data_IF_951322464162
#
_entry.id   IF_951322464162
#
_cell.length_a   1.000
_cell.length_b   1.000
_cell.length_c   1.000
_cell.angle_alpha   90.00
_cell.angle_beta   90.00
_cell.angle_gamma   90.00
#
_symmetry.space_group_name_H-M   'P 1'
#
loop_
_entity.id
_entity.type
_entity.pdbx_description
1 polymer ?
#
# COMPACT_ATOMS: atom_id res chain seq x y z
N UNK A 1 -15.72 20.51 -11.86
CA UNK A 1 -16.24 20.48 -10.45
C UNK A 1 -17.61 20.01 -11.61
N UNK A 2 -17.95 19.40 -10.19
CA UNK A 2 -19.37 18.47 -10.58
C UNK A 2 -19.89 19.52 -9.22
N UNK A 3 -21.09 20.36 -9.85
CA UNK A 3 -22.37 21.21 -8.97
C UNK A 3 -21.20 21.14 -7.44
N UNK A 4 -21.66 20.94 -6.24
CA UNK A 4 -20.96 21.58 -5.05
C UNK A 4 -19.61 20.38 -4.75
N UNK A 5 -19.30 19.82 -5.82
CA UNK A 5 -17.84 18.89 -5.47
C UNK A 5 -17.03 19.69 -6.21
N UNK A 6 -15.72 19.57 -6.01
CA UNK A 6 -14.14 19.77 -6.66
C UNK A 6 -13.85 18.40 -6.98
N UNK A 7 -13.40 17.98 -8.08
CA UNK A 7 -12.68 16.83 -8.60
C UNK A 7 -10.97 16.91 -8.81
N UNK A 8 -10.66 15.87 -8.06
CA UNK A 8 -9.33 16.20 -7.94
C UNK A 8 -8.58 14.80 -8.49
N UNK A 9 -7.20 14.88 -9.50
CA UNK A 9 -6.61 13.41 -9.94
C UNK A 9 -5.77 12.98 -8.92
N UNK A 10 -6.31 11.39 -8.45
CA UNK A 10 -5.27 10.68 -7.80
C UNK A 10 -3.95 10.28 -8.15
N UNK A 11 -2.71 10.71 -7.96
CA UNK A 11 -1.44 10.11 -8.28
C UNK A 11 -1.53 8.89 -9.07
N UNK A 12 -0.54 8.85 -10.04
CA UNK A 12 -0.35 7.56 -10.76
C UNK A 12 0.10 6.43 -10.28
N UNK A 13 1.07 6.93 -9.07
CA UNK A 13 1.28 5.14 -8.03
C UNK A 13 0.45 4.98 -7.56
N UNK A 14 -1.26 5.74 -7.21
CA UNK A 14 -1.90 4.89 -6.55
C UNK A 14 -3.12 3.93 -6.63
N UNK A 15 -2.27 3.12 -5.36
CA UNK A 15 -2.85 1.65 -5.50
C UNK A 15 -4.36 1.83 -4.90
N UNK A 16 -4.53 2.45 -3.79
CA UNK A 16 -5.53 2.21 -3.09
C UNK A 16 -5.88 3.25 -1.93
N UNK A 17 -6.61 4.06 -2.17
CA UNK A 17 -6.78 5.77 -0.99
C UNK A 17 -6.76 4.56 0.43
N UNK A 18 -5.97 5.06 1.25
CA UNK A 18 -5.90 4.36 2.58
C UNK A 18 -7.56 4.99 3.69
N UNK A 19 -8.39 4.14 4.02
CA UNK A 19 -9.64 4.06 5.06
C UNK A 19 -10.58 5.74 4.04
N UNK A 20 -10.68 5.74 3.04
CA UNK A 20 -11.18 6.70 1.64
C UNK A 20 -11.01 8.22 2.48
N UNK A 21 -9.95 8.52 2.94
CA UNK A 21 -10.17 9.34 3.93
C UNK A 21 -9.00 10.57 3.26
N UNK A 22 -9.51 11.87 3.71
CA UNK A 22 -8.59 13.04 3.31
C UNK A 22 -8.64 13.86 4.24
N UNK A 23 -7.49 14.47 4.74
CA UNK A 23 -6.89 15.26 5.66
C UNK A 23 -6.90 16.56 5.17
N UNK A 24 -8.19 17.40 5.98
CA UNK A 24 -7.46 19.40 5.46
C UNK A 24 -6.10 19.78 5.98
N UNK A 25 -5.43 20.36 5.75
CA UNK A 25 -4.33 21.13 5.84
C UNK A 25 -3.99 22.83 6.55
N UNK A 26 -5.19 23.14 6.10
CA UNK A 26 -5.52 24.58 6.49
C UNK A 26 -5.30 24.70 8.54
N UNK A 27 -3.79 24.89 8.60
CA UNK A 27 -3.91 25.64 9.67
C UNK A 27 -4.14 24.58 10.83
N UNK A 28 -4.86 23.74 10.43
CA UNK A 28 -5.43 22.41 11.48
C UNK A 28 -5.75 21.26 10.65
N UNK A 29 -5.14 19.72 11.11
CA UNK A 29 -5.42 18.51 10.36
C UNK A 29 -6.76 18.24 10.92
N UNK A 30 -7.53 18.16 10.00
CA UNK A 30 -8.80 17.73 10.17
C UNK A 30 -9.33 16.72 8.95
N UNK A 31 -9.92 15.80 9.78
CA UNK A 31 -10.47 14.70 8.83
C UNK A 31 -11.63 14.70 7.89
N UNK A 32 -12.11 14.42 6.85
CA UNK A 32 -13.06 14.91 6.29
C UNK A 32 -13.14 13.25 4.52
N UNK A 33 -14.22 13.25 4.95
CA UNK A 33 -14.35 11.69 3.72
C UNK A 33 -14.36 12.12 2.43
N UNK A 34 -14.00 11.40 1.97
CA UNK A 34 -13.90 11.13 0.12
C UNK A 34 -15.59 11.59 -0.22
N UNK A 35 -15.88 12.15 -0.57
CA UNK A 35 -17.43 12.37 -0.63
C UNK A 35 -17.81 11.31 -2.10
N UNK A 36 -17.27 11.02 -3.11
CA UNK A 36 -17.10 9.69 -4.34
C UNK A 36 -16.12 9.58 -4.60
N UNK A 37 -15.46 8.22 -5.10
CA UNK A 37 -14.63 7.62 -6.05
C UNK A 37 -14.93 7.99 -7.40
N UNK A 38 -14.72 8.45 -7.97
CA UNK A 38 -14.85 8.64 -9.63
C UNK A 38 -14.20 7.82 -10.77
N UNK A 39 -14.40 7.30 -11.21
CA UNK A 39 -13.74 6.26 -12.48
C UNK A 39 -12.18 7.34 -13.63
N UNK A 40 -11.35 6.54 -13.51
CA UNK A 40 -10.20 7.17 -14.50
C UNK A 40 -9.47 7.56 -12.75
N UNK A 41 -9.36 7.22 -12.20
CA UNK A 41 -8.26 7.85 -10.60
C UNK A 41 -8.91 9.30 -10.22
N UNK A 42 -9.87 9.57 -10.28
CA UNK A 42 -10.74 10.83 -9.67
C UNK A 42 -11.50 10.54 -8.66
N UNK A 43 -11.14 11.51 -7.76
CA UNK A 43 -12.27 11.82 -6.73
C UNK A 43 -12.97 13.05 -6.67
N UNK A 44 -13.78 12.86 -5.72
CA UNK A 44 -14.95 14.73 -5.68
C UNK A 44 -15.15 14.71 -4.29
N UNK A 45 -14.63 15.62 -3.79
CA UNK A 45 -14.47 16.20 -2.29
C UNK A 45 -15.63 17.18 -2.21
N UNK A 46 -16.07 17.50 -1.46
CA UNK A 46 -17.04 18.67 -1.04
C UNK A 46 -16.12 20.50 -1.18
N UNK A 47 -17.08 21.40 -2.10
CA UNK A 47 -15.77 22.38 -2.02
C UNK A 47 -15.95 22.77 -0.81
N UNK A 48 -14.85 23.86 -1.17
CA UNK A 48 -14.30 24.65 0.23
C UNK A 48 -12.64 23.62 1.21
N UNK A 49 -12.33 22.72 0.18
CA UNK A 49 -11.23 22.32 0.68
C UNK A 49 -9.80 23.03 -0.04
N UNK A 50 -9.32 24.35 0.58
CA UNK A 50 -8.17 25.01 -0.07
C UNK A 50 -7.11 24.10 -0.31
N UNK A 51 -6.88 23.10 0.71
CA UNK A 51 -5.62 22.27 0.74
C UNK A 51 -5.59 20.84 1.71
N UNK A 52 -5.36 19.91 1.10
CA UNK A 52 -5.30 18.82 1.45
C UNK A 52 -4.03 17.71 2.07
N UNK A 53 -4.26 16.41 2.59
CA UNK A 53 -3.42 15.64 2.88
C UNK A 53 -4.19 14.36 2.42
N UNK A 54 -3.45 13.42 1.36
CA UNK A 54 -4.46 12.16 0.86
C UNK A 54 -3.34 10.71 1.31
N UNK A 55 -3.97 9.69 2.48
CA UNK A 55 -2.96 8.73 2.59
C UNK A 55 -3.48 7.77 1.73
N UNK A 56 -2.47 7.71 1.08
CA UNK A 56 -2.46 6.14 -0.23
C UNK A 56 -1.60 5.01 0.14
N UNK A 57 -2.05 3.49 -0.31
CA UNK A 57 -1.15 2.52 -0.48
C UNK A 57 -0.41 3.13 -2.23
N UNK A 58 0.38 3.03 -2.48
CA UNK A 58 1.14 3.16 -3.44
C UNK A 58 1.68 1.79 -4.30
N UNK A 59 1.81 1.66 -5.29
CA UNK A 59 2.53 0.81 -6.28
C UNK A 59 4.19 1.01 -6.36
N UNK A 60 4.51 -0.40 -5.44
CA UNK A 60 6.12 0.01 -5.47
C UNK A 60 6.63 0.32 -6.94
N UNK A 61 7.93 0.90 -7.02
CA UNK A 61 8.77 1.33 -8.22
C UNK A 61 9.31 -0.27 -8.41
N UNK A 62 8.83 -0.14 -9.39
CA UNK A 62 10.20 -2.26 -10.26
C UNK A 62 11.22 -1.28 -10.60
N UNK A 63 12.01 -2.54 -10.16
CA UNK A 63 13.31 -2.89 -10.75
C UNK A 63 13.63 -2.56 -12.05
N UNK A 64 14.49 -2.33 -12.57
CA UNK A 64 15.07 -2.41 -13.90
C UNK A 64 15.13 -3.70 -14.62
N UNK A 65 14.75 -3.37 -15.81
CA UNK A 65 15.24 -5.06 -16.76
C UNK A 65 16.83 -5.30 -16.58
N UNK A 66 17.59 -4.79 -16.29
CA UNK A 66 19.18 -5.10 -15.62
C UNK A 66 19.78 -4.35 -14.00
N UNK A 67 18.91 -5.00 -12.84
CA UNK A 67 19.13 -4.05 -12.02
C UNK A 67 20.52 -3.90 -11.54
N UNK A 68 21.21 -2.88 -11.25
CA UNK A 68 22.73 -2.92 -10.24
C UNK A 68 22.54 -3.76 -9.20
N UNK A 69 23.67 -4.26 -8.70
CA UNK A 69 23.99 -4.61 -7.37
C UNK A 69 23.20 -3.78 -5.69
N UNK A 70 23.70 -2.12 -6.11
CA UNK A 70 23.17 -1.45 -5.78
C UNK A 70 21.61 -1.11 -5.43
N UNK A 71 20.99 -1.58 -6.00
CA UNK A 71 19.46 -1.67 -7.13
C UNK A 71 18.73 -2.29 -5.06
N UNK A 72 17.81 -1.60 -4.87
CA UNK A 72 16.99 -1.90 -3.50
C UNK A 72 15.30 -2.10 -3.74
N UNK A 73 14.96 -3.22 -3.59
CA UNK A 73 13.60 -3.33 -3.66
C UNK A 73 13.10 -2.74 -3.04
N UNK A 74 11.82 -1.59 -3.35
CA UNK A 74 10.93 -0.48 -2.78
C UNK A 74 9.66 -1.07 -2.43
N UNK A 75 10.63 -1.47 -1.02
CA UNK A 75 8.56 -2.46 -0.47
C UNK A 75 9.70 -2.31 1.04
N UNK A 76 9.14 -2.26 1.92
CA UNK A 76 9.29 -2.68 3.17
C UNK A 76 10.35 -3.89 3.13
N UNK A 77 11.89 -3.48 4.29
CA UNK A 77 12.67 -4.67 4.57
C UNK A 77 12.07 -6.00 5.08
N UNK A 78 11.13 -6.19 5.75
CA UNK A 78 10.44 -7.36 6.17
C UNK A 78 9.79 -7.94 4.78
N UNK A 79 9.06 -7.83 3.83
CA UNK A 79 9.48 -8.61 2.65
C UNK A 79 10.50 -9.10 1.92
N UNK A 80 12.06 -8.16 1.98
CA UNK A 80 13.01 -8.67 1.35
C UNK A 80 13.25 -10.40 1.03
N UNK A 81 12.96 -10.61 2.25
CA UNK A 81 13.22 -12.08 2.41
C UNK A 81 11.81 -12.88 1.98
N UNK A 82 11.00 -12.80 2.02
CA UNK A 82 9.82 -13.20 1.27
C UNK A 82 10.18 -13.01 -0.30
N UNK A 83 10.70 -12.23 -0.92
CA UNK A 83 10.82 -12.19 -2.42
C UNK A 83 12.30 -13.04 -2.79
N UNK A 84 13.29 -13.30 -2.02
CA UNK A 84 14.48 -14.32 -2.20
C UNK A 84 14.07 -15.82 -2.06
N UNK A 85 12.94 -15.68 -1.55
CA UNK A 85 12.57 -17.13 -0.98
C UNK A 85 11.78 -17.66 -2.33
N UNK A 86 10.88 -16.59 -2.79
CA UNK A 86 9.94 -16.88 -4.57
C UNK A 86 11.26 -16.99 -5.13
N UNK A 87 12.07 -15.81 -5.46
CA UNK A 87 12.90 -16.14 -6.85
C UNK A 87 13.96 -17.40 -6.10
N UNK A 88 14.49 -17.64 -5.20
CA UNK A 88 15.03 -18.91 -5.36
C UNK A 88 14.50 -20.17 -5.67
N UNK A 89 13.02 -20.16 -5.59
CA UNK A 89 12.01 -21.15 -5.97
C UNK A 89 12.01 -21.39 -7.43
N UNK A 90 11.51 -20.03 -8.07
CA UNK A 90 11.72 -20.15 -9.60
C UNK A 90 12.91 -20.73 -10.16
N UNK A 91 14.01 -20.20 -9.57
CA UNK A 91 15.06 -20.35 -10.19
C UNK A 91 15.58 -22.28 -10.24
N UNK A 92 14.50 -23.19 -9.15
CA UNK A 92 14.71 -24.34 -8.94
C UNK A 92 13.39 -25.12 -9.48
N UNK A 93 12.45 -24.50 -10.01
CA UNK A 93 11.48 -24.99 -10.97
C UNK A 93 11.57 -26.41 -12.00
N UNK A 94 12.87 -26.05 -12.35
CA UNK A 94 13.07 -26.82 -13.58
C UNK A 94 13.72 -28.17 -13.32
N UNK A 95 14.92 -27.95 -12.10
CA UNK A 95 15.98 -29.02 -11.74
C UNK A 95 15.72 -29.45 -10.76
N UNK A 96 14.53 -29.13 -10.08
CA UNK A 96 14.72 -29.78 -8.34
C UNK A 96 13.17 -29.10 -7.94
N UNK A 97 12.26 -30.47 -8.47
CA UNK A 97 10.47 -29.79 -7.71
C UNK A 97 11.00 -29.49 -6.44
N UNK A 98 11.13 -30.93 -5.72
CA UNK A 98 11.47 -30.67 -4.10
C UNK A 98 11.90 -29.75 -3.66
N UNK A 99 12.82 -29.34 -4.02
CA UNK A 99 13.17 -27.73 -3.72
C UNK A 99 12.54 -26.44 -3.89
N UNK A 100 12.06 -26.80 -5.39
CA UNK A 100 10.73 -25.64 -5.51
C UNK A 100 9.55 -25.70 -3.94
N UNK A 101 9.34 -27.01 -4.17
CA UNK A 101 8.25 -26.84 -3.06
C UNK A 101 8.29 -26.51 -1.88
N UNK A 102 9.70 -26.77 -1.30
CA UNK A 102 9.84 -26.19 0.25
C UNK A 102 9.90 -24.82 -0.14
N UNK A 103 10.57 -24.38 -0.90
CA UNK A 103 11.19 -22.69 -1.06
C UNK A 103 9.59 -21.82 -0.83
N UNK A 104 8.94 -22.56 -2.00
CA UNK A 104 7.31 -21.79 -2.16
C UNK A 104 6.72 -22.15 -0.87
N UNK A 105 7.02 -23.10 -0.01
CA UNK A 105 6.05 -23.16 1.13
C UNK A 105 6.67 -22.07 2.01
N UNK A 106 7.82 -21.94 2.62
CA UNK A 106 9.02 -20.76 2.81
C UNK A 106 7.87 -19.74 2.65
N UNK A 107 8.25 -19.22 1.39
CA UNK A 107 7.35 -18.11 0.74
C UNK A 107 6.27 -17.25 1.22
N UNK A 108 5.26 -18.61 0.69
CA UNK A 108 3.92 -18.59 1.38
C UNK A 108 3.53 -18.32 2.80
N UNK A 109 4.31 -18.90 3.81
CA UNK A 109 4.60 -19.25 5.21
C UNK A 109 4.89 -17.36 5.94
N UNK A 110 5.66 -16.92 4.95
CA UNK A 110 6.56 -15.74 5.27
C UNK A 110 5.09 -14.63 4.92
N UNK A 111 4.80 -14.90 3.72
CA UNK A 111 3.59 -13.84 3.50
C UNK A 111 2.28 -14.08 4.41
N UNK A 112 2.22 -15.07 5.17
CA UNK A 112 0.81 -15.38 5.78
C UNK A 112 1.30 -14.50 7.44
N UNK A 113 2.55 -14.59 7.93
CA UNK A 113 3.09 -13.83 8.90
C UNK A 113 3.17 -12.41 8.38
N UNK A 114 3.20 -11.92 7.45
CA UNK A 114 3.33 -10.47 7.56
C UNK A 114 2.23 -9.53 7.47
N UNK A 115 0.92 -10.55 6.93
CA UNK A 115 -0.43 -10.53 7.05
C UNK A 115 -0.85 -10.32 8.21
N UNK A 116 -0.52 -11.18 8.81
CA UNK A 116 -0.99 -11.51 10.70
C UNK A 116 -0.54 -10.10 11.29
N UNK A 117 0.66 -9.61 11.12
CA UNK A 117 1.62 -8.85 11.42
C UNK A 117 0.70 -7.40 11.00
N UNK A 118 0.66 -7.27 9.98
CA UNK A 118 0.00 -5.77 9.70
C UNK A 118 -1.63 -5.61 10.08
N UNK A 119 -2.45 -6.90 9.96
CA UNK A 119 -3.77 -6.65 10.99
C UNK A 119 -3.68 -6.52 12.41
N UNK A 120 -2.77 -7.39 12.92
CA UNK A 120 -2.75 -6.79 14.34
C UNK A 120 -2.17 -5.21 14.64
N UNK A 121 -1.06 -4.75 14.08
CA UNK A 121 -0.66 -3.19 13.80
C UNK A 121 -1.96 -2.32 13.81
N UNK A 122 -2.77 -2.86 12.88
CA UNK A 122 -3.91 -2.16 12.04
C UNK A 122 -5.17 -2.04 13.23
N UNK A 123 -5.27 -2.96 14.42
CA UNK A 123 -6.01 -3.31 15.24
C UNK A 123 -5.77 -2.28 16.17
N UNK A 124 -4.45 -2.14 16.77
CA UNK A 124 -4.03 -2.15 18.07
C UNK A 124 -3.84 -0.72 17.73
N UNK A 125 -3.82 -0.03 16.60
CA UNK A 125 -4.06 1.50 16.25
C UNK A 125 -5.55 1.46 16.80
N UNK A 126 -6.11 1.12 15.95
CA UNK A 126 -7.85 1.21 16.23
C UNK A 126 -7.91 1.70 17.96
N UNK A 127 -7.98 0.61 18.52
CA UNK A 127 -7.47 0.40 20.03
C UNK A 127 -7.04 2.29 20.85
N UNK A 128 -6.01 2.27 20.38
CA UNK A 128 -5.35 3.44 20.49
C UNK A 128 -6.61 5.03 20.30
N UNK A 129 -6.84 5.33 19.12
CA UNK A 129 -7.65 5.81 18.94
C UNK A 129 -8.87 6.49 19.78
N UNK A 130 -9.70 4.73 19.84
CA UNK A 130 -10.82 5.00 21.09
C UNK A 130 -11.10 4.91 22.18
N UNK A 131 -9.42 4.41 23.00
CA UNK A 131 -9.38 5.41 24.35
C UNK A 131 -8.87 6.48 24.41
N UNK A 132 -8.92 7.37 23.45
CA UNK A 132 -8.65 9.04 23.22
C UNK A 132 -9.93 9.66 23.03
N UNK A 133 -10.83 8.98 23.27
CA UNK A 133 -12.36 9.67 23.12
C UNK A 133 -12.68 9.24 24.66
#
# INVERSE_FOLDING_TARGET
>A
ALGDYDVYTLPQDCYQVKNGILYSAGGKLERMDIARFIGDGRIAVAKGLDDGLLEYYRYPNLLGDDPSDDETLDNSSHTHTAVAFYAAAHLMLDDNEFGYTALHNEFETRIARLYDTSAAETSSQRSIYAAGI
#
